data_IF_432146833508
#
_entry.id   IF_432146833508
#
_cell.length_a   1.000
_cell.length_b   1.000
_cell.length_c   1.000
_cell.angle_alpha   90.00
_cell.angle_beta   90.00
_cell.angle_gamma   90.00
#
_symmetry.space_group_name_H-M   'P 1'
#
loop_
_entity.id
_entity.type
_entity.pdbx_description
1 polymer ?
#
# COMPACT_ATOMS: atom_id res chain seq x y z
N UNK A 1 -16.85 -16.93 -9.38
CA UNK A 1 -16.77 -15.69 -9.17
C UNK A 1 -17.03 -15.00 -7.60
N UNK A 2 -16.58 -14.97 -6.82
CA UNK A 2 -16.63 -14.81 -5.25
C UNK A 2 -17.51 -13.47 -5.13
N UNK A 3 -18.63 -13.35 -4.28
CA UNK A 3 -18.84 -12.11 -3.95
C UNK A 3 -18.71 -11.58 -2.67
N UNK A 4 -17.44 -11.02 -2.88
CA UNK A 4 -17.30 -10.10 -1.40
C UNK A 4 -18.05 -9.09 -1.11
N UNK A 5 -18.97 -8.83 0.06
CA UNK A 5 -19.48 -8.40 -0.25
C UNK A 5 -18.88 -6.81 1.19
N UNK A 6 -19.10 -5.38 0.66
CA UNK A 6 -18.75 -4.33 1.11
C UNK A 6 -18.10 -4.65 2.54
N UNK A 7 -18.77 -4.73 3.15
CA UNK A 7 -18.25 -4.77 4.59
C UNK A 7 -17.39 -5.93 4.76
N UNK A 8 -16.88 -7.02 4.64
CA UNK A 8 -16.36 -8.54 4.74
C UNK A 8 -14.75 -7.61 4.13
N UNK A 9 -14.85 -6.81 3.24
CA UNK A 9 -13.10 -6.17 2.46
C UNK A 9 -12.25 -5.55 4.12
N UNK A 10 -12.89 -4.93 4.57
CA UNK A 10 -11.94 -4.04 5.93
C UNK A 10 -11.73 -5.23 6.63
N UNK A 11 -12.43 -5.99 6.99
CA UNK A 11 -11.77 -6.91 7.92
C UNK A 11 -10.69 -8.56 7.20
N UNK A 12 -11.37 -8.42 5.93
CA UNK A 12 -10.33 -9.75 5.71
C UNK A 12 -8.89 -8.88 5.16
N UNK A 13 -8.76 -7.50 4.92
CA UNK A 13 -7.54 -7.03 4.86
C UNK A 13 -7.32 -6.64 6.27
N UNK A 14 -7.32 -6.81 7.52
CA UNK A 14 -7.22 -6.11 8.81
C UNK A 14 -6.24 -7.43 9.34
N UNK A 15 -7.18 -8.61 8.92
CA UNK A 15 -6.42 -10.16 8.97
C UNK A 15 -5.15 -10.28 8.27
N UNK A 16 -5.05 -9.99 7.17
CA UNK A 16 -4.23 -9.94 6.43
C UNK A 16 -3.26 -9.39 6.27
N UNK A 17 -2.93 -8.13 7.01
CA UNK A 17 -1.83 -6.93 7.43
C UNK A 17 -1.51 -7.39 8.57
N UNK A 18 -2.13 -8.31 9.74
CA UNK A 18 -1.95 -8.36 10.59
C UNK A 18 -0.92 -9.85 10.87
N UNK A 19 -1.32 -10.82 9.99
CA UNK A 19 -0.42 -11.62 9.45
C UNK A 19 0.65 -11.81 8.90
N UNK A 20 0.94 -10.63 8.33
CA UNK A 20 2.04 -10.03 7.57
C UNK A 20 2.75 -9.37 8.37
N UNK A 21 2.15 -9.09 9.29
CA UNK A 21 3.68 -8.23 10.23
C UNK A 21 4.01 -9.16 11.15
N UNK A 22 2.94 -10.03 11.81
CA UNK A 22 4.04 -11.04 12.37
C UNK A 22 5.06 -12.09 11.73
N UNK A 23 4.73 -12.69 10.24
CA UNK A 23 5.97 -13.01 8.86
C UNK A 23 6.96 -12.31 9.21
N UNK A 24 6.90 -11.02 8.58
CA UNK A 24 7.73 -10.08 8.50
C UNK A 24 8.75 -9.42 10.15
N UNK A 25 8.08 -10.22 11.34
CA UNK A 25 8.90 -9.73 12.69
C UNK A 25 9.31 -11.60 12.90
N UNK A 26 8.92 -12.28 12.98
CA UNK A 26 9.02 -13.77 13.36
C UNK A 26 9.55 -15.05 12.61
N UNK A 27 9.56 -14.61 11.18
CA UNK A 27 9.86 -15.68 10.08
C UNK A 27 11.56 -15.78 9.98
N UNK A 28 11.87 -16.09 10.30
CA UNK A 28 13.39 -16.94 9.96
C UNK A 28 13.61 -17.43 8.27
N UNK A 29 13.29 -17.46 7.67
CA UNK A 29 13.16 -17.47 5.83
C UNK A 29 13.03 -16.29 5.19
N UNK A 30 13.97 -15.81 4.60
CA UNK A 30 14.23 -14.95 3.58
C UNK A 30 13.08 -14.51 2.89
N UNK A 31 12.39 -15.78 2.09
CA UNK A 31 11.67 -15.93 0.92
C UNK A 31 10.79 -15.46 1.67
N UNK A 32 9.91 -16.17 3.08
CA UNK A 32 8.51 -16.06 3.40
C UNK A 32 8.42 -14.50 3.43
N UNK A 33 9.05 -13.67 4.37
CA UNK A 33 9.85 -11.96 4.66
C UNK A 33 9.34 -12.05 2.98
N UNK A 34 9.96 -12.04 2.08
CA UNK A 34 9.98 -11.29 0.86
C UNK A 34 8.54 -11.62 0.04
N UNK A 35 8.11 -12.43 0.07
CA UNK A 35 6.46 -13.39 -0.03
C UNK A 35 5.35 -12.01 0.80
N UNK A 36 5.55 -11.87 1.81
CA UNK A 36 5.36 -11.27 2.68
C UNK A 36 4.91 -9.82 2.27
N UNK A 37 6.15 -9.02 1.90
CA UNK A 37 6.42 -7.99 1.24
C UNK A 37 5.56 -7.35 -0.20
N UNK A 38 5.78 -8.83 -0.67
CA UNK A 38 5.21 -9.06 -2.12
C UNK A 38 3.66 -8.87 -2.51
N UNK A 39 3.28 -9.57 -0.68
CA UNK A 39 1.71 -9.14 -1.27
C UNK A 39 1.34 -7.67 -0.66
N UNK A 40 1.92 -7.26 0.43
CA UNK A 40 1.35 -5.74 0.47
C UNK A 40 1.67 -5.23 -0.83
N UNK A 41 2.81 -5.04 -1.63
CA UNK A 41 3.10 -4.23 -2.90
C UNK A 41 1.77 -4.47 -3.59
N UNK A 42 1.35 -5.65 -3.89
CA UNK A 42 0.35 -6.24 -4.68
C UNK A 42 -0.96 -5.84 -4.04
N UNK A 43 -1.23 -5.82 -2.56
CA UNK A 43 -2.44 -5.44 -2.48
C UNK A 43 -2.37 -3.79 -2.36
N UNK A 44 -1.56 -2.81 -2.24
CA UNK A 44 -1.45 -1.66 -2.40
C UNK A 44 -1.39 -1.57 -4.01
N UNK A 45 -0.74 -2.17 -5.27
CA UNK A 45 -0.84 -2.16 -6.55
C UNK A 45 -2.86 -2.14 -7.21
N UNK A 46 -3.05 -3.72 -6.56
CA UNK A 46 -4.70 -3.74 -6.45
C UNK A 46 -5.80 -2.50 -6.19
N UNK A 47 -5.38 -1.87 -5.19
CA UNK A 47 -6.07 -0.93 -4.53
C UNK A 47 -6.38 0.05 -5.09
N UNK A 48 -5.17 1.03 -5.90
CA UNK A 48 -4.67 1.90 -6.34
C UNK A 48 -5.19 3.23 -5.49
N UNK A 49 -5.53 3.93 -6.64
CA UNK A 49 -6.22 4.92 -6.19
C UNK A 49 -7.23 4.85 -4.78
N UNK A 50 -7.43 3.79 -4.36
CA UNK A 50 -9.21 3.64 -3.81
C UNK A 50 -7.91 3.06 -2.06
N UNK A 51 -6.92 2.85 -2.37
CA UNK A 51 -5.79 2.81 -1.55
C UNK A 51 -5.97 3.66 0.09
N UNK A 52 -6.16 5.01 -0.08
CA UNK A 52 -6.29 5.79 0.96
C UNK A 52 -7.53 5.71 1.35
N UNK A 53 -8.15 5.58 0.79
CA UNK A 53 -10.40 5.16 1.23
C UNK A 53 -10.34 3.84 2.25
N UNK A 54 -9.64 2.91 1.45
CA UNK A 54 -9.88 1.57 2.07
C UNK A 54 -9.29 1.16 3.40
N UNK A 55 -7.68 1.80 3.46
CA UNK A 55 -6.37 1.42 4.49
C UNK A 55 -6.35 2.41 4.87
N UNK A 56 -7.06 3.93 5.23
CA UNK A 56 -6.79 4.76 5.98
C UNK A 56 -6.70 4.51 7.44
N UNK A 57 -7.12 3.99 8.26
CA UNK A 57 -7.00 3.45 9.36
C UNK A 57 -5.68 2.58 9.67
N UNK A 58 -5.29 2.12 8.47
CA UNK A 58 -3.61 1.35 8.04
C UNK A 58 -2.68 2.15 7.60
N UNK A 59 -3.04 2.86 7.07
CA UNK A 59 -2.08 3.06 6.05
C UNK A 59 -0.38 3.75 6.61
N UNK A 60 -0.75 4.35 8.05
CA UNK A 60 0.30 4.70 8.74
C UNK A 60 0.94 3.69 9.35
N UNK A 61 0.69 2.09 10.06
CA UNK A 61 0.79 1.34 10.19
C UNK A 61 2.16 0.76 8.99
N UNK A 62 1.08 0.73 7.85
CA UNK A 62 1.82 -0.15 6.95
C UNK A 62 3.14 0.60 6.67
N UNK A 63 3.32 1.80 6.57
CA UNK A 63 4.25 2.70 5.95
C UNK A 63 5.39 2.26 7.11
N UNK A 64 5.07 2.77 8.28
CA UNK A 64 5.90 2.50 9.50
C UNK A 64 6.62 0.80 9.65
N UNK A 65 6.01 -0.17 9.05
CA UNK A 65 5.92 -1.46 9.02
C UNK A 65 7.01 -1.60 7.64
N UNK A 66 7.14 -1.08 6.84
CA UNK A 66 7.99 -0.95 5.59
C UNK A 66 9.08 -0.20 5.65
N UNK A 67 9.30 0.79 6.45
CA UNK A 67 10.49 1.57 6.74
C UNK A 67 10.91 0.91 7.75
N UNK A 68 10.67 0.01 8.98
CA UNK A 68 11.16 -0.86 9.49
C UNK A 68 12.15 -1.85 8.84
N UNK A 69 11.38 -2.67 8.31
CA UNK A 69 11.86 -3.84 7.01
C UNK A 69 12.84 -3.41 6.27
N UNK A 70 12.84 -2.20 5.23
CA UNK A 70 14.04 -1.48 4.42
C UNK A 70 15.21 -1.05 5.25
N UNK A 71 14.87 -0.82 6.80
CA UNK A 71 16.00 -0.51 7.67
C UNK A 71 16.87 -1.63 8.23
N UNK A 72 16.07 -2.41 8.30
CA UNK A 72 16.47 -3.58 9.46
C UNK A 72 16.24 -5.06 9.15
N UNK A 73 15.66 -5.24 7.66
CA UNK A 73 15.80 -6.70 7.30
C UNK A 73 17.15 -6.92 6.99
N UNK A 74 17.55 -8.13 7.81
CA UNK A 74 18.80 -8.61 6.75
C UNK A 74 18.97 -9.07 5.44
N UNK A 75 18.23 -9.55 5.15
CA UNK A 75 17.85 -9.84 3.63
C UNK A 75 18.31 -8.31 2.50
N UNK A 76 18.72 -8.65 1.88
CA UNK A 76 18.82 -7.27 0.76
C UNK A 76 17.97 -6.90 -0.09
N UNK A 77 17.30 -8.24 -0.41
CA UNK A 77 16.19 -8.21 -1.54
C UNK A 77 14.97 -8.42 -0.95
N UNK A 78 14.71 -8.11 0.15
CA UNK A 78 13.96 -7.80 0.97
C UNK A 78 13.74 -6.75 1.32
N UNK A 79 14.88 -5.51 1.71
CA UNK A 79 14.84 -4.60 1.96
C UNK A 79 14.39 -3.50 0.93
N UNK A 80 14.64 -4.42 -0.78
CA UNK A 80 15.00 -3.68 -1.88
C UNK A 80 13.53 -3.98 -2.41
N UNK A 81 12.37 -4.94 -2.02
CA UNK A 81 10.84 -4.91 -2.12
C UNK A 81 10.54 -4.37 -1.21
N UNK A 82 10.52 -3.62 -0.04
CA UNK A 82 10.24 -2.76 0.92
C UNK A 82 10.54 -1.52 0.54
N UNK A 83 11.59 -1.09 0.34
CA UNK A 83 11.72 0.36 -0.79
C UNK A 83 10.87 0.67 -2.24
N UNK A 84 10.51 -1.15 -2.75
CA UNK A 84 9.55 -0.40 -3.91
C UNK A 84 8.28 -0.37 -3.78
N UNK A 85 8.08 -1.21 -2.38
CA UNK A 85 6.41 -0.98 -1.69
C UNK A 85 6.34 0.50 -1.21
N UNK A 86 7.03 1.35 -0.85
CA UNK A 86 7.28 2.56 0.08
C UNK A 86 7.42 3.80 -1.33
N UNK A 87 8.36 3.20 -2.37
CA UNK A 87 8.06 4.21 -3.87
C UNK A 87 6.42 3.94 -4.36
N UNK A 88 5.87 2.88 -4.07
CA UNK A 88 4.82 2.79 -5.08
C UNK A 88 3.45 3.32 -3.92
N UNK A 89 3.54 3.52 -2.09
CA UNK A 89 2.66 4.08 -1.48
C UNK A 89 2.79 5.68 -1.65
N UNK A 90 3.91 6.10 -2.04
CA UNK A 90 4.33 7.54 -2.14
C UNK A 90 3.80 8.49 -3.58
N UNK A 91 4.15 7.58 -4.68
CA UNK A 91 3.09 7.94 -5.70
C UNK A 91 1.35 7.78 -6.05
N UNK A 92 0.83 6.59 -5.02
CA UNK A 92 -0.35 7.01 -4.65
C UNK A 92 -0.86 8.20 -3.99
N UNK A 93 0.00 8.36 -2.71
CA UNK A 93 -0.26 9.25 -1.78
C UNK A 93 -0.47 10.78 -2.80
N UNK A 94 0.86 10.67 -3.82
CA UNK A 94 0.88 12.13 -4.17
C UNK A 94 -0.02 12.41 -5.29
N UNK A 95 -0.22 11.17 -6.13
CA UNK A 95 -1.63 11.62 -6.71
C UNK A 95 -2.88 11.68 -6.33
N UNK A 96 -3.26 11.49 -4.95
CA UNK A 96 -4.33 11.82 -4.19
C UNK A 96 -4.28 13.00 -3.33
N UNK A 97 -3.38 13.78 -3.22
CA UNK A 97 -3.38 14.75 -2.34
C UNK A 97 -3.09 15.76 -3.07
N UNK A 98 -2.19 15.62 -4.12
CA UNK A 98 -1.93 16.85 -5.76
C UNK A 98 -2.36 16.08 -6.93
N UNK A 99 -3.98 15.81 -6.60
CA UNK A 99 -4.80 16.07 -8.23
C UNK A 99 -4.17 17.14 -9.34
N UNK A 100 -3.82 16.24 -10.66
CA UNK A 100 -3.22 17.38 -11.64
C UNK A 100 -4.30 18.67 -11.99
N UNK A 101 -4.15 19.67 -11.80
CA UNK A 101 -5.19 20.72 -11.85
C UNK A 101 -5.16 21.08 -12.72
N UNK A 102 -6.44 20.43 -14.32
CA UNK A 102 -6.80 20.83 -15.03
C UNK A 102 -7.57 22.37 -15.14
N UNK A 103 -6.69 23.12 -15.64
CA UNK A 103 -6.99 24.66 -15.74
C UNK A 103 -8.19 24.13 -16.89
N UNK A 104 -9.62 23.93 -16.79
CA UNK A 104 -10.08 24.03 -17.97
C UNK A 104 -10.32 25.88 -18.46
N UNK A 105 -10.06 26.54 -19.15
CA UNK A 105 -10.54 27.67 -19.71
C UNK A 105 -12.06 27.78 -20.13
N UNK A 106 -12.67 28.13 -19.13
CA UNK A 106 -14.26 28.99 -19.17
C UNK A 106 -13.95 29.77 -20.46
N UNK A 107 -13.65 29.49 -21.53
CA UNK A 107 -14.29 31.33 -22.43
C UNK A 107 -15.53 31.28 -22.24
N UNK A 108 -15.86 32.25 -21.42
CA UNK A 108 -17.29 32.99 -21.85
C UNK A 108 -17.39 34.07 -22.96
N UNK A 109 -17.95 33.99 -23.92
CA UNK A 109 -18.00 35.04 -25.01
C UNK A 109 -18.96 35.98 -24.48
N UNK A 110 -18.45 37.44 -23.98
CA UNK A 110 -19.72 38.77 -23.94
C UNK A 110 -20.19 38.68 -24.97
N UNK A 111 -21.50 38.81 -25.03
CA UNK A 111 -22.12 39.48 -25.91
C UNK A 111 -22.95 40.70 -25.61
#
# INVERSE_FOLDING_TARGET
MCRLSPRTLPTVVHEVFHCINTVLRSDEASQVRQAAVLVITLVLKGLGQNTIAVLSDKLKDIYQLLKFVESNDQDETTRIHAQVALGGLETIMREQLFPEQRLVKHISVLR
#
